data_IF_496084407611
#
_entry.id   IF_496084407611
#
_cell.length_a   1.000
_cell.length_b   1.000
_cell.length_c   1.000
_cell.angle_alpha   90.00
_cell.angle_beta   90.00
_cell.angle_gamma   90.00
#
_symmetry.space_group_name_H-M   'P 1'
#
loop_
_entity.id
_entity.type
_entity.pdbx_description
1 polymer ?
#
# COMPACT_ATOMS: atom_id res chain seq x y z
N UNK A 1 20.18 -50.86 -35.63
CA UNK A 1 21.81 -50.81 -35.53
C UNK A 1 22.03 -49.55 -34.41
N UNK A 2 22.71 -49.63 -33.61
CA UNK A 2 23.13 -48.98 -32.89
C UNK A 2 24.65 -48.17 -33.11
N UNK A 3 24.91 -47.63 -33.23
CA UNK A 3 26.40 -46.74 -32.54
C UNK A 3 26.36 -45.45 -32.77
N UNK A 4 26.97 -44.76 -32.09
CA UNK A 4 27.41 -43.76 -31.52
C UNK A 4 27.94 -42.17 -32.85
N UNK A 5 26.92 -40.93 -32.67
CA UNK A 5 28.09 -39.57 -32.47
C UNK A 5 27.93 -39.17 -31.15
N UNK A 6 28.97 -39.78 -30.15
CA UNK A 6 29.14 -38.93 -29.01
C UNK A 6 30.46 -37.62 -28.98
N UNK A 7 30.24 -36.44 -29.27
CA UNK A 7 30.43 -35.25 -29.01
C UNK A 7 30.64 -34.22 -29.36
N UNK A 8 30.49 -33.18 -28.60
CA UNK A 8 31.49 -31.48 -28.74
C UNK A 8 29.64 -31.05 -29.13
N UNK A 9 28.67 -30.04 -28.22
CA UNK A 9 29.14 -28.75 -28.06
C UNK A 9 28.17 -28.66 -26.65
N UNK A 10 28.86 -28.77 -25.32
CA UNK A 10 28.68 -28.31 -24.12
C UNK A 10 28.50 -26.33 -24.64
N UNK A 11 27.56 -26.00 -24.53
CA UNK A 11 27.36 -24.75 -24.26
C UNK A 11 26.15 -24.09 -24.55
N UNK A 12 25.07 -24.26 -23.73
CA UNK A 12 23.72 -23.48 -23.84
C UNK A 12 23.26 -23.09 -23.25
N UNK A 13 23.60 -22.88 -21.63
CA UNK A 13 22.76 -22.65 -20.47
C UNK A 13 22.23 -21.61 -20.65
N UNK A 14 20.82 -21.55 -20.19
CA UNK A 14 20.17 -20.60 -19.83
C UNK A 14 20.20 -19.17 -20.20
N UNK A 15 18.90 -18.90 -20.97
CA UNK A 15 17.96 -18.10 -20.96
C UNK A 15 16.71 -18.45 -20.83
N UNK A 16 16.28 -19.32 -19.80
CA UNK A 16 15.07 -19.09 -18.78
C UNK A 16 15.15 -17.42 -18.47
N UNK A 17 14.42 -16.59 -19.61
CA UNK A 17 13.77 -16.19 -18.95
C UNK A 17 12.70 -16.20 -18.29
N UNK A 18 13.13 -15.98 -16.56
CA UNK A 18 12.04 -16.11 -15.69
C UNK A 18 10.74 -15.14 -16.31
N UNK A 19 10.06 -15.31 -16.74
CA UNK A 19 8.99 -14.46 -16.76
C UNK A 19 8.00 -14.17 -15.27
N UNK A 20 9.18 -13.72 -15.05
CA UNK A 20 8.38 -13.42 -13.20
C UNK A 20 7.12 -12.61 -13.43
N UNK A 21 5.90 -12.96 -12.16
CA UNK A 21 4.47 -13.17 -12.94
C UNK A 21 4.27 -11.34 -12.38
N UNK A 22 3.87 -10.82 -13.68
CA UNK A 22 3.20 -9.60 -13.53
C UNK A 22 2.11 -9.06 -12.44
N UNK A 23 1.86 -10.08 -11.52
CA UNK A 23 0.64 -10.05 -10.11
C UNK A 23 1.27 -8.95 -8.67
N UNK A 24 2.76 -8.53 -9.30
CA UNK A 24 2.69 -7.53 -8.31
C UNK A 24 2.51 -5.80 -8.47
N UNK A 25 2.52 -5.58 -9.86
CA UNK A 25 2.25 -4.23 -10.42
C UNK A 25 0.80 -4.38 -11.09
N UNK A 26 -0.46 -4.98 -10.48
CA UNK A 26 -1.48 -4.56 -10.64
C UNK A 26 -2.68 -3.56 -10.02
N UNK A 27 -1.86 -3.14 -8.90
CA UNK A 27 -2.61 -2.33 -7.74
C UNK A 27 -2.33 -1.10 -8.46
N UNK A 28 -1.08 -0.64 -8.67
CA UNK A 28 -0.56 1.19 -9.38
C UNK A 28 -0.79 0.94 -10.72
N UNK A 29 -0.81 0.08 -11.47
CA UNK A 29 -1.45 1.19 -12.89
C UNK A 29 -1.82 2.08 -12.91
N UNK A 30 -2.97 2.15 -12.85
CA UNK A 30 -3.96 3.29 -12.95
C UNK A 30 -3.73 4.77 -12.54
N UNK A 31 -2.56 4.64 -11.42
CA UNK A 31 -1.93 5.47 -11.00
C UNK A 31 -0.59 5.99 -11.49
N UNK A 32 -0.07 5.57 -11.93
CA UNK A 32 1.26 5.90 -12.80
C UNK A 32 1.39 6.56 -14.29
N UNK A 33 1.49 7.30 -14.74
CA UNK A 33 1.62 8.10 -15.66
C UNK A 33 2.30 8.19 -17.09
N UNK A 34 3.86 7.72 -16.58
CA UNK A 34 4.66 7.45 -17.35
C UNK A 34 5.16 6.11 -17.25
N UNK A 35 6.02 6.21 -18.32
CA UNK A 35 6.41 4.76 -18.50
C UNK A 35 7.71 4.35 -17.98
N UNK A 36 8.47 5.48 -17.54
CA UNK A 36 9.71 5.33 -16.29
C UNK A 36 8.76 4.85 -15.23
N UNK A 37 8.10 5.25 -14.34
CA UNK A 37 6.93 5.13 -13.15
C UNK A 37 6.42 3.84 -13.43
N UNK A 38 6.09 3.55 -14.59
CA UNK A 38 5.14 1.78 -14.29
C UNK A 38 6.50 1.00 -14.62
N UNK A 39 7.31 1.06 -15.41
CA UNK A 39 8.61 0.25 -15.15
C UNK A 39 9.72 0.03 -13.81
N UNK A 40 9.77 0.85 -13.61
CA UNK A 40 10.33 1.56 -11.57
C UNK A 40 9.36 0.51 -10.52
N UNK A 41 7.81 0.36 -10.77
CA UNK A 41 7.27 0.04 -10.00
C UNK A 41 6.80 -1.65 -10.14
N UNK A 42 6.84 -2.15 -11.55
CA UNK A 42 7.17 -3.60 -11.62
C UNK A 42 8.55 -3.85 -11.25
N UNK A 43 10.13 -2.83 -11.20
CA UNK A 43 11.21 -3.67 -10.57
C UNK A 43 10.94 -3.11 -9.06
N UNK A 44 10.28 -2.05 -8.70
CA UNK A 44 9.40 -2.33 -7.12
C UNK A 44 9.23 -3.66 -6.72
N UNK A 45 9.84 -4.57 -6.49
CA UNK A 45 9.08 -5.79 -6.15
C UNK A 45 9.26 -5.61 -5.21
N UNK A 46 7.91 -5.17 -4.05
CA UNK A 46 7.94 -4.91 -2.87
C UNK A 46 8.28 -6.41 -2.21
N UNK A 47 8.72 -6.61 -1.35
CA UNK A 47 8.90 -8.07 -0.84
C UNK A 47 10.15 -9.03 -1.35
N UNK A 48 10.51 -8.69 -2.35
CA UNK A 48 12.24 -9.99 -2.93
C UNK A 48 12.77 -8.48 -3.91
N UNK A 49 12.42 -7.73 -4.13
CA UNK A 49 13.14 -7.31 -4.71
C UNK A 49 13.74 -5.47 -5.03
N UNK A 50 14.61 -5.14 -5.70
CA UNK A 50 15.49 -3.90 -5.36
C UNK A 50 15.41 -2.23 -5.23
N UNK A 51 15.63 -1.98 -3.64
CA UNK A 51 15.37 -1.08 -2.86
C UNK A 51 15.66 0.45 -3.71
N UNK A 52 16.53 0.34 -4.79
CA UNK A 52 16.38 1.58 -5.08
C UNK A 52 15.72 1.42 -6.07
N UNK A 53 15.09 0.56 -6.74
CA UNK A 53 13.76 1.12 -7.62
C UNK A 53 12.27 1.93 -7.18
N UNK A 54 12.55 1.27 -5.45
CA UNK A 54 11.09 1.67 -4.36
C UNK A 54 11.35 3.22 -4.29
N UNK A 55 12.78 3.83 -3.94
CA UNK A 55 13.23 4.62 -3.55
C UNK A 55 13.25 5.52 -4.58
N UNK A 56 13.30 5.47 -6.14
CA UNK A 56 13.53 6.46 -6.78
C UNK A 56 12.31 6.96 -7.52
N UNK A 57 11.33 5.62 -7.39
CA UNK A 57 9.78 5.68 -7.88
C UNK A 57 9.06 6.82 -6.53
N UNK A 58 9.28 6.43 -5.69
CA UNK A 58 8.77 7.47 -4.35
C UNK A 58 9.11 8.74 -4.53
N UNK A 59 10.72 8.98 -5.01
CA UNK A 59 11.24 10.01 -4.94
C UNK A 59 10.28 11.45 -6.09
N UNK A 60 10.08 10.53 -7.63
CA UNK A 60 9.38 11.08 -7.80
C UNK A 60 7.85 11.35 -7.62
N UNK A 61 6.82 10.00 -7.27
CA UNK A 61 5.80 10.47 -6.37
C UNK A 61 5.96 11.48 -5.60
N UNK A 62 6.92 12.00 -5.02
CA UNK A 62 6.93 12.74 -3.45
C UNK A 62 6.89 14.19 -4.08
N UNK A 63 8.01 14.48 -5.35
CA UNK A 63 7.79 15.61 -6.30
C UNK A 63 6.13 15.92 -6.86
N UNK A 64 5.48 14.75 -7.28
CA UNK A 64 4.26 15.68 -7.92
C UNK A 64 3.45 15.33 -7.03
N UNK A 65 3.50 14.85 -5.93
CA UNK A 65 2.61 15.17 -4.62
C UNK A 65 2.89 16.46 -3.99
N UNK A 66 3.96 16.70 -3.99
CA UNK A 66 4.57 18.16 -3.59
C UNK A 66 3.84 19.31 -4.68
N UNK A 67 4.19 19.00 -6.04
CA UNK A 67 3.28 19.74 -6.72
C UNK A 67 1.61 19.81 -6.93
N UNK A 68 0.94 18.77 -5.85
CA UNK A 68 -0.40 19.15 -5.79
C UNK A 68 -0.92 17.84 -6.74
N UNK A 69 -0.42 16.96 -7.05
CA UNK A 69 -0.67 15.93 -7.67
C UNK A 69 -1.19 14.61 -6.27
N UNK A 70 -2.72 14.67 -5.98
CA UNK A 70 -2.59 13.86 -4.88
C UNK A 70 -2.75 12.71 -4.82
N UNK A 71 -3.05 11.78 -6.49
CA UNK A 71 -2.96 10.86 -6.48
C UNK A 71 -1.52 9.99 -6.12
N UNK A 72 -0.67 10.71 -6.70
CA UNK A 72 0.83 10.80 -6.30
C UNK A 72 0.79 10.65 -4.76
N UNK A 73 0.83 11.37 -4.18
CA UNK A 73 0.68 11.04 -2.37
C UNK A 73 0.13 10.24 -1.79
N UNK A 74 -0.91 9.53 -2.42
CA UNK A 74 -1.54 7.84 -1.83
C UNK A 74 -0.80 6.93 -2.24
N UNK A 75 -0.09 6.98 -3.83
CA UNK A 75 1.19 6.26 -4.54
C UNK A 75 2.03 5.98 -3.53
N UNK A 76 2.93 7.08 -2.79
CA UNK A 76 4.37 7.22 -2.16
C UNK A 76 3.69 6.54 -1.24
N UNK A 77 2.47 6.54 -0.20
CA UNK A 77 2.50 6.42 1.07
C UNK A 77 1.74 4.39 0.96
N UNK A 78 1.09 4.65 -0.16
CA UNK A 78 1.41 2.49 -0.16
C UNK A 78 2.76 2.16 -0.17
N UNK A 79 3.50 3.05 -1.29
CA UNK A 79 5.01 2.34 -0.97
C UNK A 79 5.49 2.25 -0.10
N UNK A 80 5.49 2.86 0.81
CA UNK A 80 6.22 2.99 2.06
C UNK A 80 5.79 2.12 3.07
N UNK A 81 4.42 1.85 2.83
CA UNK A 81 3.33 0.79 3.81
C UNK A 81 4.29 -0.73 3.22
N UNK A 82 4.57 -1.21 2.01
CA UNK A 82 4.76 -2.54 1.34
C UNK A 82 6.27 -2.68 1.52
N UNK A 83 7.03 -1.08 2.08
CA UNK A 83 8.60 -1.51 2.81
C UNK A 83 8.56 -2.08 3.97
N UNK A 84 7.54 -1.59 4.92
CA UNK A 84 7.57 -1.77 5.73
C UNK A 84 7.99 -0.05 6.32
N UNK A 85 7.55 0.58 6.03
CA UNK A 85 8.42 2.60 6.19
C UNK A 85 7.30 3.07 6.94
N UNK A 86 6.40 1.96 7.83
CA UNK A 86 5.57 2.57 8.33
C UNK A 86 5.07 4.21 8.66
N UNK A 87 6.37 4.67 9.36
CA UNK A 87 6.74 5.85 9.82
C UNK A 87 6.28 7.26 8.87
N UNK A 88 6.97 6.64 7.45
CA UNK A 88 6.76 7.68 6.28
C UNK A 88 5.74 7.23 5.60
N UNK A 89 4.94 6.66 5.53
CA UNK A 89 3.82 6.28 4.63
C UNK A 89 2.24 7.24 4.90
N UNK A 90 2.43 7.71 6.48
CA UNK A 90 1.57 8.57 7.33
C UNK A 90 1.43 9.92 6.31
N UNK A 91 2.40 10.86 6.65
CA UNK A 91 2.52 12.51 5.70
C UNK A 91 1.97 12.30 4.16
N UNK A 92 2.13 11.29 3.44
CA UNK A 92 1.97 11.74 2.19
C UNK A 92 0.05 10.67 2.09
N UNK A 93 -0.27 10.28 2.68
CA UNK A 93 -1.54 9.00 3.04
C UNK A 93 -2.00 10.74 4.20
N UNK A 94 -1.86 11.29 5.01
CA UNK A 94 -2.84 12.52 4.95
C UNK A 94 -3.12 13.76 4.04
N UNK A 95 -1.73 13.71 2.89
CA UNK A 95 -1.71 14.94 2.47
C UNK A 95 -3.36 14.36 1.21
N UNK A 96 -3.33 13.24 0.68
CA UNK A 96 -3.93 12.89 -0.15
C UNK A 96 -5.28 12.14 0.80
N UNK A 97 -5.75 12.13 1.99
CA UNK A 97 -7.35 11.93 2.38
C UNK A 97 -7.42 12.99 2.34
N UNK A 98 -7.03 14.58 2.79
CA UNK A 98 -7.19 15.85 2.54
C UNK A 98 -7.35 16.35 1.42
N UNK A 99 -7.46 15.87 0.41
CA UNK A 99 -8.10 16.58 -0.58
C UNK A 99 -8.94 15.22 -1.11
N UNK A 100 -9.73 14.05 0.03
CA UNK A 100 -10.90 14.07 -0.08
C UNK A 100 -10.77 12.51 -1.31
N UNK A 101 -9.56 12.00 -1.38
CA UNK A 101 -9.27 10.80 -2.20
C UNK A 101 -9.82 9.78 -0.71
N UNK A 102 -10.54 8.82 -0.94
CA UNK A 102 -11.31 8.01 0.28
C UNK A 102 -10.69 7.00 0.39
N UNK A 103 -9.97 6.35 -1.00
CA UNK A 103 -9.24 5.19 -0.86
C UNK A 103 -8.39 5.37 0.04
N UNK A 104 -6.97 6.58 -0.10
CA UNK A 104 -6.19 6.73 1.00
C UNK A 104 -6.51 6.91 2.19
N UNK A 105 -7.72 7.76 2.74
CA UNK A 105 -8.44 7.50 3.81
C UNK A 105 -8.13 6.20 4.40
N UNK A 106 -8.98 5.45 3.97
CA UNK A 106 -8.96 4.44 4.38
C UNK A 106 -7.46 3.66 4.88
N UNK A 107 -6.67 3.39 3.94
CA UNK A 107 -5.53 3.06 4.05
C UNK A 107 -4.90 3.84 4.92
N UNK A 108 -4.98 5.26 4.99
CA UNK A 108 -4.20 5.95 6.24
C UNK A 108 -4.95 5.67 7.80
N UNK A 109 -6.15 5.33 7.94
CA UNK A 109 -7.19 4.69 9.12
C UNK A 109 -6.54 3.23 9.37
N UNK A 110 -6.56 2.23 8.50
CA UNK A 110 -5.74 1.08 8.49
C UNK A 110 -4.34 1.23 9.20
N UNK A 111 -3.96 1.41 8.50
CA UNK A 111 -2.29 1.94 8.83
C UNK A 111 -1.73 2.16 10.07
N UNK A 112 -2.71 3.47 10.96
CA UNK A 112 -2.78 4.23 11.78
C UNK A 112 -3.44 3.02 13.50
N UNK A 113 -4.26 2.24 12.59
CA UNK A 113 -4.51 0.79 13.47
C UNK A 113 -3.23 -0.16 13.99
N UNK A 114 -3.07 -0.94 12.53
CA UNK A 114 -2.18 -2.07 12.14
C UNK A 114 -0.77 -1.27 12.74
N UNK A 115 -0.02 -0.87 12.47
CA UNK A 115 1.15 -0.40 12.57
C UNK A 115 1.85 0.89 13.04
N UNK A 116 1.15 2.11 12.96
CA UNK A 116 1.66 3.36 14.23
C UNK A 116 1.00 3.24 15.28
N UNK A 117 0.12 2.71 15.47
CA UNK A 117 -1.16 2.99 16.68
C UNK A 117 -1.57 3.89 16.88
N UNK A 118 -1.77 5.03 16.01
CA UNK A 118 -2.16 6.12 15.81
C UNK A 118 -3.91 6.01 15.66
N UNK A 119 -4.21 5.87 16.99
CA UNK A 119 -5.86 5.15 17.44
C UNK A 119 -6.44 6.92 17.21
N UNK A 120 -6.07 8.15 17.73
CA UNK A 120 -6.81 9.09 18.04
C UNK A 120 -6.86 9.93 16.04
N UNK A 121 -5.84 9.65 15.46
CA UNK A 121 -5.67 9.82 13.96
C UNK A 121 -6.60 9.05 12.93
N UNK A 122 -6.51 7.89 13.60
CA UNK A 122 -7.27 6.90 12.87
C UNK A 122 -8.85 6.79 12.87
N UNK A 123 -9.74 7.56 14.38
CA UNK A 123 -10.93 7.45 14.43
C UNK A 123 -11.29 9.16 14.01
N UNK A 124 -10.37 10.22 13.69
CA UNK A 124 -11.31 11.15 12.70
C UNK A 124 -10.99 10.41 11.28
N UNK A 125 -10.18 10.14 10.78
CA UNK A 125 -10.29 9.35 9.51
C UNK A 125 -11.60 8.67 9.37
N UNK A 126 -12.00 7.74 10.22
CA UNK A 126 -12.65 6.87 9.94
C UNK A 126 -14.32 7.76 10.23
N UNK A 127 -13.98 8.53 10.81
CA UNK A 127 -15.41 10.02 11.14
C UNK A 127 -15.66 10.49 9.60
N UNK A 128 -14.31 10.49 9.42
CA UNK A 128 -14.39 11.24 7.99
C UNK A 128 -14.93 10.13 7.15
N UNK A 129 -14.58 9.34 6.88
CA UNK A 129 -15.07 8.61 5.60
C UNK A 129 -16.84 7.49 5.78
N UNK A 130 -17.12 7.91 7.12
CA UNK A 130 -18.34 7.52 7.58
C UNK A 130 -18.89 8.74 7.10
N UNK A 131 -18.74 9.90 7.22
CA UNK A 131 -19.84 11.35 6.85
C UNK A 131 -19.32 11.21 5.19
N UNK A 132 -18.23 11.37 4.77
CA UNK A 132 -18.34 11.44 3.65
C UNK A 132 -18.38 10.23 2.17
N UNK A 133 -17.73 8.83 2.80
CA UNK A 133 -17.82 7.87 1.82
C UNK A 133 -18.69 7.22 1.31
N UNK A 134 -18.63 6.38 0.21
CA UNK A 134 -19.63 5.66 -0.30
C UNK A 134 -19.86 4.06 0.07
N UNK A 135 -21.05 3.51 -0.22
CA UNK A 135 -20.89 2.18 -0.55
C UNK A 135 -20.44 1.10 0.98
N UNK A 136 -19.54 0.56 0.86
CA UNK A 136 -18.63 -0.31 1.92
C UNK A 136 -17.93 0.11 2.92
N UNK A 137 -17.55 1.17 2.18
CA UNK A 137 -16.10 1.52 3.05
C UNK A 137 -17.03 2.36 3.76
N UNK A 138 -18.17 3.15 3.46
CA UNK A 138 -18.40 4.02 4.76
C UNK A 138 -19.40 3.51 5.48
N UNK A 139 -19.61 2.20 5.34
CA UNK A 139 -20.35 1.26 6.40
C UNK A 139 -19.51 0.43 7.25
N UNK A 140 -18.36 0.39 6.42
CA UNK A 140 -17.20 -0.03 7.55
C UNK A 140 -16.23 0.59 8.84
N UNK A 141 -16.17 1.98 7.73
CA UNK A 141 -15.60 3.01 8.53
C UNK A 141 -16.75 3.30 9.86
N UNK A 142 -18.17 3.68 9.37
CA UNK A 142 -19.25 4.22 10.55
C UNK A 142 -19.17 2.79 11.56
N UNK A 143 -18.80 1.62 11.45
CA UNK A 143 -18.86 0.17 12.16
C UNK A 143 -17.60 0.96 12.73
N UNK A 144 -16.59 0.71 12.65
CA UNK A 144 -15.17 0.59 12.93
C UNK A 144 -14.97 2.23 14.47
N UNK A 145 -15.65 2.80 13.58
CA UNK A 145 -15.66 4.48 14.40
C UNK A 145 -16.49 4.04 15.59
N UNK A 146 -17.96 3.36 15.27
CA UNK A 146 -18.61 3.01 16.65
C UNK A 146 -18.06 2.37 17.55
N UNK A 147 -17.26 1.25 17.44
CA UNK A 147 -16.58 0.71 18.06
C UNK A 147 -15.47 0.95 18.93
N UNK A 148 -14.67 1.76 18.39
CA UNK A 148 -13.81 2.53 18.62
C UNK A 148 -14.58 3.39 20.33
N UNK A 149 -15.61 4.17 19.76
CA UNK A 149 -16.08 4.87 20.34
C UNK A 149 -16.67 4.55 21.66
N UNK A 150 -17.47 3.34 21.81
CA UNK A 150 -17.80 2.50 22.63
C UNK A 150 -17.43 1.78 23.44
N UNK A 151 -16.13 1.24 22.77
CA UNK A 151 -14.98 0.16 23.89
C UNK A 151 -14.04 1.90 24.88
N UNK A 152 -13.92 3.06 23.89
CA UNK A 152 -13.18 3.98 24.38
C UNK A 152 -13.84 4.64 26.06
N UNK A 153 -15.59 4.43 25.95
CA UNK A 153 -16.22 4.55 27.34
C UNK A 153 -15.96 3.38 28.69
N UNK A 154 -15.65 1.94 28.20
CA UNK A 154 -15.57 0.76 29.06
C UNK A 154 -14.05 1.10 29.32
N UNK A 155 -13.54 1.30 30.57
CA UNK A 155 -11.93 1.36 30.95
C UNK A 155 -11.39 -0.17 31.25
N UNK A 156 -12.24 -0.92 30.77
CA UNK A 156 -11.91 -2.54 30.45
C UNK A 156 -11.28 -2.82 29.16
N UNK A 157 -11.64 -1.98 27.91
CA UNK A 157 -11.52 -2.01 27.09
C UNK A 157 -10.53 -1.97 26.04
N UNK A 158 -9.38 -2.27 25.20
CA UNK A 158 -8.30 -1.54 24.88
C UNK A 158 -8.90 -0.77 23.32
N UNK A 159 -9.26 0.36 23.39
CA UNK A 159 -10.03 0.85 21.67
C UNK A 159 -9.01 0.30 20.54
N UNK A 160 -7.33 0.21 20.72
CA UNK A 160 -6.54 0.22 19.65
C UNK A 160 -6.57 -1.30 19.39
N UNK A 161 -6.43 -1.80 20.61
CA UNK A 161 -6.70 -4.03 20.21
C UNK A 161 -7.98 -3.83 19.69
N UNK A 162 -9.09 -3.31 20.25
CA UNK A 162 -10.12 -3.99 19.25
C UNK A 162 -10.26 -3.85 17.96
N UNK A 163 -9.96 -2.00 17.98
CA UNK A 163 -9.96 -1.91 16.28
C UNK A 163 -8.84 -2.88 15.24
N UNK A 164 -7.65 -3.29 15.88
CA UNK A 164 -7.28 -4.39 15.26
C UNK A 164 -7.33 -5.49 14.94
N UNK A 165 -8.29 -6.33 15.67
CA UNK A 165 -9.20 -7.17 15.77
C UNK A 165 -10.55 -7.38 14.43
N UNK A 166 -11.15 -6.49 14.74
CA UNK A 166 -12.04 -6.03 13.51
C UNK A 166 -11.10 -5.78 12.37
N UNK A 167 -10.10 -5.31 12.32
CA UNK A 167 -9.39 -4.93 10.72
C UNK A 167 -8.72 -6.36 10.28
N UNK A 168 -8.24 -7.15 11.44
CA UNK A 168 -7.71 -8.38 10.81
C UNK A 168 -9.43 -9.40 10.71
N UNK A 169 -9.99 -9.02 10.97
CA UNK A 169 -11.09 -9.69 10.68
C UNK A 169 -11.15 -9.54 9.22
N UNK A 170 -11.19 -8.87 8.47
CA UNK A 170 -11.89 -8.30 7.33
C UNK A 170 -11.11 -9.74 6.01
#
# INVERSE_FOLDING_TARGET
MKKFYLKIWALALIAAFAAIPAAAAEGLDYLLKTKEEKDLAISCDSGNGKYSACTKLVEILSKKCDGGDYESCGAAGMIFTDLGQYEFSSAPLIKACEANIMSYCSYLAINDILFTGNLERAAKVFDKICKQGISEDKRLACSIRKEIEDCSKDAKCDPLMKAKEIIKGL
#
